data_IF_142786300447
#
_entry.id   IF_142786300447
#
_cell.length_a   1.000
_cell.length_b   1.000
_cell.length_c   1.000
_cell.angle_alpha   90.00
_cell.angle_beta   90.00
_cell.angle_gamma   90.00
#
_symmetry.space_group_name_H-M   'P 1'
#
loop_
_entity.id
_entity.type
_entity.pdbx_description
1 polymer ?
#
# COMPACT_ATOMS: atom_id res chain seq x y z
N UNK A 1 6.30 8.52 -30.26
CA UNK A 1 6.09 7.19 -30.10
C UNK A 1 4.82 7.56 -28.88
N UNK A 2 3.86 6.50 -29.41
CA UNK A 2 2.87 7.01 -28.36
C UNK A 2 2.55 6.12 -27.09
N UNK A 3 3.40 5.22 -27.73
CA UNK A 3 3.38 4.35 -26.42
C UNK A 3 4.86 4.46 -25.50
N UNK A 4 4.92 4.73 -24.32
CA UNK A 4 6.09 5.16 -23.40
C UNK A 4 5.98 3.78 -22.40
N UNK A 5 7.41 3.31 -22.47
CA UNK A 5 7.19 1.63 -21.65
C UNK A 5 6.50 2.13 -20.14
N UNK A 6 7.47 3.18 -19.54
CA UNK A 6 6.82 3.52 -18.38
C UNK A 6 5.25 3.69 -17.83
N UNK A 7 4.55 4.23 -19.50
CA UNK A 7 3.21 4.57 -18.86
C UNK A 7 2.30 3.35 -19.17
N UNK A 8 2.61 2.44 -19.90
CA UNK A 8 2.08 0.92 -19.77
C UNK A 8 2.59 0.16 -18.77
N UNK A 9 3.53 0.21 -18.12
CA UNK A 9 4.27 -0.19 -17.11
C UNK A 9 3.37 0.41 -15.93
N UNK A 10 2.88 1.50 -15.51
CA UNK A 10 2.65 2.10 -14.62
C UNK A 10 0.90 1.47 -14.71
N UNK A 11 0.10 1.85 -15.84
CA UNK A 11 -0.75 1.32 -15.89
C UNK A 11 -1.31 -0.16 -15.73
N UNK A 12 -0.79 -1.01 -16.19
CA UNK A 12 -0.10 -2.06 -15.71
C UNK A 12 -0.15 -2.35 -14.16
N UNK A 13 0.46 -2.18 -13.92
CA UNK A 13 1.02 -1.95 -12.37
C UNK A 13 -0.93 -1.46 -11.74
N UNK A 14 -1.20 -0.19 -11.75
CA UNK A 14 -2.18 -0.27 -11.37
C UNK A 14 -3.36 -0.98 -11.24
N UNK A 15 -3.25 -1.80 -12.47
CA UNK A 15 -4.61 -2.49 -12.26
C UNK A 15 -5.00 -3.91 -11.97
N UNK A 16 -3.08 -4.53 -11.58
CA UNK A 16 -2.94 -5.52 -10.72
C UNK A 16 -2.95 -4.99 -9.42
N UNK A 17 -2.64 -3.68 -8.77
CA UNK A 17 -2.88 -3.46 -7.24
C UNK A 17 -3.84 -2.70 -7.27
N UNK A 18 -4.69 -2.94 -8.23
CA UNK A 18 -6.66 -3.31 -8.03
C UNK A 18 -7.07 -4.23 -8.10
N UNK A 19 -6.67 -5.53 -8.17
CA UNK A 19 -6.84 -6.75 -8.27
C UNK A 19 -7.54 -7.13 -10.07
N UNK A 20 -6.93 -6.09 -10.72
CA UNK A 20 -7.79 -6.67 -12.07
C UNK A 20 -6.67 -7.35 -13.19
N UNK A 21 -7.09 -8.13 -13.09
CA UNK A 21 -6.58 -9.60 -14.51
C UNK A 21 -6.32 -8.68 -15.66
N UNK A 22 -5.17 -9.14 -16.39
CA UNK A 22 -5.11 -9.02 -17.90
C UNK A 22 -6.65 -9.13 -18.84
N UNK A 23 -7.48 -10.45 -18.01
CA UNK A 23 -8.45 -11.07 -19.01
C UNK A 23 -9.49 -10.03 -18.04
N UNK A 24 -9.49 -9.30 -16.91
CA UNK A 24 -10.66 -8.34 -16.61
C UNK A 24 -10.68 -7.36 -17.01
N UNK A 25 -9.37 -7.27 -17.10
CA UNK A 25 -8.90 -5.50 -17.93
C UNK A 25 -9.37 -5.61 -19.58
N UNK A 26 -8.99 -6.77 -20.12
CA UNK A 26 -9.57 -6.43 -21.80
C UNK A 26 -10.90 -6.97 -21.86
N UNK A 27 -11.76 -7.17 -20.98
CA UNK A 27 -13.14 -7.89 -20.93
C UNK A 27 -13.92 -6.53 -20.82
N UNK A 28 -13.22 -5.88 -19.74
CA UNK A 28 -14.67 -4.43 -19.19
C UNK A 28 -14.40 -3.47 -20.58
N UNK A 29 -15.48 -2.59 -21.04
CA UNK A 29 -15.52 -1.74 -21.61
C UNK A 29 -14.99 -0.52 -21.83
N UNK A 30 -15.29 0.02 -20.10
CA UNK A 30 -14.36 1.00 -19.86
C UNK A 30 -13.21 1.06 -19.67
N UNK A 31 -12.55 -0.01 -19.59
CA UNK A 31 -10.64 0.22 -19.88
C UNK A 31 -10.38 0.47 -21.33
N UNK A 32 -11.22 0.13 -21.55
CA UNK A 32 -11.21 0.25 -23.67
C UNK A 32 -11.25 1.92 -23.56
N UNK A 33 -12.33 2.10 -23.40
CA UNK A 33 -12.78 3.40 -23.84
C UNK A 33 -11.68 4.52 -22.94
N UNK A 34 -11.34 4.19 -21.43
CA UNK A 34 -10.45 4.90 -20.78
C UNK A 34 -8.96 4.59 -21.36
N UNK A 35 -8.53 3.65 -22.17
CA UNK A 35 -7.47 3.79 -23.03
C UNK A 35 -7.01 4.54 -24.67
N UNK A 36 -8.57 4.70 -24.70
CA UNK A 36 -8.55 5.23 -26.20
C UNK A 36 -8.58 6.63 -25.65
N UNK A 37 -9.03 7.27 -24.86
CA UNK A 37 -9.18 8.76 -23.84
C UNK A 37 -7.16 8.90 -24.05
N UNK A 38 -6.59 8.17 -23.13
CA UNK A 38 -5.06 8.30 -23.35
C UNK A 38 -4.44 7.78 -24.44
N UNK A 39 -5.02 7.87 -25.68
CA UNK A 39 -4.04 7.32 -26.77
C UNK A 39 -3.51 5.79 -26.79
N UNK A 40 -3.78 5.34 -26.02
CA UNK A 40 -3.50 3.81 -25.67
C UNK A 40 -4.24 2.46 -26.43
N UNK A 41 -5.16 2.62 -27.24
CA UNK A 41 -6.38 1.66 -27.46
C UNK A 41 -5.78 0.05 -27.58
N UNK A 42 -4.82 0.09 -27.71
CA UNK A 42 -3.89 -1.30 -27.51
C UNK A 42 -3.33 -1.74 -26.25
N UNK A 43 -3.18 -1.35 -25.07
CA UNK A 43 -2.88 -1.42 -24.26
C UNK A 43 -3.62 -2.97 -23.19
N UNK A 44 -4.66 -3.09 -23.44
CA UNK A 44 -5.40 -4.57 -23.22
C UNK A 44 -4.65 -5.33 -24.01
N UNK A 45 -4.52 -5.84 -24.96
CA UNK A 45 -3.90 -6.58 -26.02
C UNK A 45 -2.09 -6.40 -25.57
N UNK A 46 -1.73 -5.33 -25.03
CA UNK A 46 -0.25 -5.52 -24.29
C UNK A 46 -0.37 -6.14 -23.22
N UNK A 47 -1.28 -6.02 -22.33
CA UNK A 47 -1.42 -6.25 -21.15
C UNK A 47 -1.33 -8.36 -20.86
N UNK A 48 -2.66 -8.73 -21.53
CA UNK A 48 -2.45 -10.26 -22.12
C UNK A 48 -1.65 -10.77 -22.60
N UNK A 49 -0.87 -10.68 -23.65
CA UNK A 49 0.52 -10.16 -24.06
C UNK A 49 1.40 -10.65 -22.91
N UNK A 50 1.91 -9.91 -22.01
CA UNK A 50 2.72 -9.68 -20.85
C UNK A 50 2.23 -10.54 -20.07
N UNK A 51 1.08 -10.83 -19.67
CA UNK A 51 0.56 -11.77 -18.81
C UNK A 51 0.80 -12.69 -19.13
N UNK A 52 1.00 -13.26 -20.83
CA UNK A 52 1.00 -14.72 -21.35
C UNK A 52 2.23 -15.35 -21.44
N UNK A 53 3.12 -14.05 -21.63
CA UNK A 53 4.42 -14.16 -21.25
C UNK A 53 5.45 -14.70 -20.05
N UNK A 54 4.97 -13.95 -19.12
CA UNK A 54 5.35 -14.57 -17.77
C UNK A 54 4.67 -15.62 -17.41
N UNK A 55 3.62 -16.18 -17.49
CA UNK A 55 3.33 -17.27 -17.87
C UNK A 55 3.93 -18.51 -18.27
N UNK A 56 4.44 -18.30 -19.21
CA UNK A 56 5.16 -18.92 -20.35
C UNK A 56 6.31 -18.95 -19.80
N UNK A 57 6.99 -18.18 -18.80
CA UNK A 57 8.17 -18.16 -18.59
C UNK A 57 8.30 -18.76 -16.96
N UNK A 58 7.58 -18.97 -16.51
CA UNK A 58 7.15 -19.55 -15.18
C UNK A 58 7.89 -18.15 -13.94
N UNK A 59 7.24 -16.94 -14.54
CA UNK A 59 7.47 -15.85 -13.98
C UNK A 59 6.78 -14.88 -13.03
N UNK A 60 6.68 -14.20 -12.43
CA UNK A 60 6.17 -13.33 -11.89
C UNK A 60 6.57 -12.08 -11.42
N UNK A 61 5.76 -11.15 -12.19
CA UNK A 61 6.58 -9.94 -11.52
C UNK A 61 5.99 -9.11 -9.53
N UNK A 62 6.56 -8.07 -9.24
CA UNK A 62 6.28 -7.66 -7.78
C UNK A 62 4.32 -8.09 -7.74
N UNK A 63 3.79 -6.94 -8.83
CA UNK A 63 2.58 -6.96 -8.83
C UNK A 63 1.86 -8.31 -9.24
N UNK A 64 2.22 -8.82 -9.71
CA UNK A 64 1.69 -10.59 -9.60
C UNK A 64 1.49 -10.93 -8.36
N UNK A 65 2.68 -10.97 -7.75
CA UNK A 65 3.44 -12.10 -6.34
C UNK A 65 2.02 -11.10 -5.14
N UNK A 66 1.20 -10.06 -4.97
CA UNK A 66 -0.05 -9.21 -4.40
C UNK A 66 -1.10 -9.93 -5.41
N UNK A 67 -1.13 -9.59 -7.05
CA UNK A 67 -2.55 -9.91 -7.22
C UNK A 67 -2.79 -11.57 -6.98
N UNK A 68 -2.01 -12.36 -7.17
CA UNK A 68 -2.43 -14.07 -7.32
C UNK A 68 -2.18 -14.44 -6.14
N UNK A 69 -1.79 -13.74 -4.92
CA UNK A 69 -1.85 -14.48 -3.10
C UNK A 69 -2.96 -13.53 -3.28
N UNK A 70 -3.69 -12.30 -3.66
CA UNK A 70 -5.21 -12.29 -3.36
C UNK A 70 -6.07 -12.70 -4.07
N UNK A 71 -5.96 -13.53 -5.46
CA UNK A 71 -6.74 -15.35 -5.53
C UNK A 71 -6.77 -15.60 -5.46
N UNK A 72 -5.35 -16.52 -4.83
CA UNK A 72 -5.47 -17.77 -3.84
C UNK A 72 -6.11 -17.77 -2.65
N UNK A 73 -6.09 -16.44 -1.76
CA UNK A 73 -6.66 -16.54 -0.26
C UNK A 73 -8.19 -16.01 -0.46
N UNK A 74 -8.68 -15.67 -1.65
CA UNK A 74 -9.98 -15.56 -1.69
C UNK A 74 -10.57 -16.88 -2.32
N UNK A 75 -9.92 -17.50 -3.27
CA UNK A 75 -10.59 -18.64 -3.91
C UNK A 75 -10.40 -19.96 -3.40
N UNK A 76 -9.28 -20.10 -2.58
CA UNK A 76 -9.33 -21.24 -2.14
C UNK A 76 -9.17 -21.01 -0.10
N UNK A 77 -10.19 -21.78 0.58
CA UNK A 77 -10.76 -21.61 1.77
C UNK A 77 -10.08 -22.20 2.66
N UNK A 78 -9.38 -23.43 2.27
CA UNK A 78 -8.86 -24.43 2.69
C UNK A 78 -7.11 -23.97 3.22
N UNK A 79 -6.82 -23.28 2.13
CA UNK A 79 -5.14 -22.26 1.84
C UNK A 79 -5.45 -21.36 2.91
N UNK A 80 -6.51 -20.73 2.82
CA UNK A 80 -6.90 -19.55 3.88
C UNK A 80 -6.39 -19.71 5.40
N UNK A 81 -7.22 -20.67 5.39
CA UNK A 81 -7.65 -21.32 6.86
C UNK A 81 -6.08 -22.00 6.90
N UNK A 82 -5.23 -23.12 6.60
CA UNK A 82 -3.95 -22.78 6.81
C UNK A 82 -3.29 -21.96 7.38
N UNK A 83 -3.44 -20.99 6.16
CA UNK A 83 -2.35 -19.81 6.81
C UNK A 83 -3.09 -18.47 8.08
N UNK A 84 -4.33 -18.69 7.98
CA UNK A 84 -4.97 -17.95 9.06
C UNK A 84 -4.30 -18.91 10.35
N UNK A 85 -4.56 -20.35 10.73
CA UNK A 85 -4.08 -21.22 11.55
C UNK A 85 -2.62 -20.89 11.88
N UNK A 86 -1.72 -20.88 11.31
CA UNK A 86 -0.49 -20.64 10.91
C UNK A 86 0.29 -19.38 11.41
N UNK A 87 -0.79 -18.40 10.76
CA UNK A 87 -0.49 -16.71 11.38
C UNK A 87 -1.31 -16.33 12.53
N UNK A 88 -0.59 -16.54 13.84
CA UNK A 88 -1.77 -16.73 14.93
C UNK A 88 -1.36 -14.61 14.78
N UNK A 89 -0.64 -14.03 14.92
CA UNK A 89 -0.31 -12.70 15.16
C UNK A 89 0.11 -12.06 13.91
N UNK A 90 -0.85 -11.26 13.64
CA UNK A 90 0.01 -10.73 12.37
C UNK A 90 0.60 -9.15 12.76
N UNK A 91 1.68 -8.59 12.79
CA UNK A 91 2.39 -7.53 12.87
C UNK A 91 3.11 -7.25 11.78
N UNK A 92 2.02 -5.81 10.98
CA UNK A 92 2.95 -4.77 9.69
C UNK A 92 3.35 -3.82 10.25
N UNK A 93 4.59 -3.83 9.87
CA UNK A 93 5.40 -2.25 10.12
C UNK A 93 5.19 -1.15 8.75
N UNK A 94 5.42 -0.04 8.65
CA UNK A 94 5.39 0.91 7.43
C UNK A 94 4.08 0.87 6.83
N UNK A 95 2.87 0.71 7.48
CA UNK A 95 1.54 0.76 7.43
C UNK A 95 1.14 1.55 6.80
N UNK A 96 1.53 2.61 6.24
CA UNK A 96 1.26 4.15 5.93
C UNK A 96 1.25 3.65 4.27
N UNK A 97 2.48 3.20 4.15
CA UNK A 97 3.00 2.58 2.61
C UNK A 97 1.99 1.48 2.26
N UNK A 98 1.16 0.95 2.36
CA UNK A 98 0.41 -0.49 2.12
C UNK A 98 -0.35 0.18 1.17
N UNK A 99 -0.32 -1.05 -0.47
CA UNK A 99 -1.75 -0.20 -1.20
C UNK A 99 -2.72 -1.44 -1.13
N UNK A 100 -3.76 -0.89 -1.89
CA UNK A 100 -4.79 -1.74 -2.08
C UNK A 100 -5.09 -3.20 -1.56
N UNK A 101 -4.03 -3.90 -2.66
CA UNK A 101 -3.69 -5.25 -2.68
C UNK A 101 -3.26 -5.56 -1.45
N UNK A 102 -2.21 -4.65 -0.96
CA UNK A 102 -1.30 -5.90 0.30
C UNK A 102 -2.39 -5.58 2.08
N UNK A 103 -3.35 -4.36 1.59
CA UNK A 103 -4.40 -4.11 2.95
C UNK A 103 -5.25 -5.22 2.72
N UNK A 104 -5.82 -5.67 1.67
CA UNK A 104 -6.76 -6.93 1.58
C UNK A 104 -6.23 -8.43 1.87
N UNK A 105 -4.84 -8.48 2.01
CA UNK A 105 -4.31 -9.90 2.04
C UNK A 105 -3.74 -9.80 3.49
N UNK A 106 -3.39 -8.75 4.10
CA UNK A 106 -3.41 -8.70 5.36
C UNK A 106 -4.39 -8.79 6.11
N UNK A 107 -5.49 -8.00 6.18
CA UNK A 107 -7.08 -8.05 6.01
C UNK A 107 -7.47 -9.90 6.22
N UNK A 108 -7.67 -10.57 5.32
CA UNK A 108 -8.02 -11.90 5.11
C UNK A 108 -7.46 -12.69 5.65
N UNK A 109 -5.62 -12.49 5.76
CA UNK A 109 -5.00 -13.32 6.76
C UNK A 109 -5.45 -13.06 8.54
N UNK A 110 -5.61 -11.70 8.86
CA UNK A 110 -5.80 -11.42 10.31
C UNK A 110 -7.67 -11.96 11.15
N UNK A 111 -8.31 -11.79 9.79
CA UNK A 111 -9.94 -12.29 9.71
C UNK A 111 -10.41 -13.22 11.01
N UNK A 112 -9.45 -14.65 10.89
CA UNK A 112 -9.66 -14.94 11.84
C UNK A 112 -9.62 -15.42 13.84
N UNK A 113 -8.92 -14.80 13.45
CA UNK A 113 -7.72 -14.34 14.97
C UNK A 113 -7.94 -12.70 15.65
N UNK A 114 -8.46 -12.24 15.08
CA UNK A 114 -8.50 -10.16 14.97
C UNK A 114 -7.24 -9.82 15.46
N UNK A 115 -5.73 -10.82 15.49
CA UNK A 115 -4.92 -10.27 15.76
C UNK A 115 -3.97 -9.45 15.37
N UNK A 116 -4.31 -8.49 15.35
CA UNK A 116 -3.29 -7.30 14.45
C UNK A 116 -3.00 -6.56 14.50
N UNK A 117 -1.46 -6.55 14.79
CA UNK A 117 -0.55 -5.17 15.24
C UNK A 117 -0.25 -4.19 13.61
N UNK A 118 -0.50 -2.90 13.84
CA UNK A 118 0.17 -1.90 12.62
C UNK A 118 0.87 -0.84 13.40
N UNK A 119 1.78 -0.86 12.78
CA UNK A 119 2.92 0.47 12.87
C UNK A 119 2.92 1.08 11.57
N UNK A 120 2.73 2.30 12.27
CA UNK A 120 2.96 3.48 10.90
C UNK A 120 3.04 4.94 11.33
N UNK A 121 3.54 5.56 10.38
CA UNK A 121 3.28 7.11 10.52
C UNK A 121 3.02 7.70 9.61
N UNK A 122 1.88 8.16 9.76
CA UNK A 122 1.13 8.88 8.81
C UNK A 122 1.58 10.17 8.26
N UNK A 123 2.58 10.77 8.88
CA UNK A 123 3.75 12.09 8.84
C UNK A 123 4.28 11.98 7.61
N UNK A 124 4.55 10.35 7.32
CA UNK A 124 6.19 9.69 6.57
C UNK A 124 5.21 9.02 5.52
N UNK A 125 3.57 9.13 5.06
CA UNK A 125 3.12 8.27 3.70
C UNK A 125 3.04 9.28 2.35
N UNK A 126 4.44 9.12 1.80
CA UNK A 126 5.32 10.27 0.45
C UNK A 126 5.14 9.03 -0.73
N UNK A 127 4.18 7.72 -0.57
CA UNK A 127 4.57 6.79 -1.92
C UNK A 127 2.97 6.50 -2.34
N UNK A 128 2.15 7.43 -2.23
CA UNK A 128 0.99 7.51 -2.95
C UNK A 128 0.94 7.37 -4.44
N UNK A 129 2.29 7.55 -4.95
CA UNK A 129 2.50 7.42 -6.34
C UNK A 129 2.67 6.31 -7.00
N UNK A 130 2.98 4.89 -5.91
CA UNK A 130 3.40 3.50 -5.84
C UNK A 130 2.25 3.05 -5.37
N UNK A 131 1.03 3.75 -5.55
CA UNK A 131 -0.18 3.23 -4.89
C UNK A 131 -0.58 2.78 -3.27
N UNK A 132 0.46 3.58 -2.82
CA UNK A 132 -0.12 3.98 -0.93
C UNK A 132 -1.37 4.34 -1.06
N UNK A 133 -2.25 3.92 0.48
CA UNK A 133 -3.19 4.40 0.39
C UNK A 133 -2.79 4.92 2.01
N UNK A 134 -3.10 6.35 2.23
CA UNK A 134 -3.18 6.78 4.35
C UNK A 134 -4.40 6.59 4.65
N UNK A 135 -5.67 6.18 4.08
CA UNK A 135 -6.65 5.89 4.69
C UNK A 135 -6.36 4.45 4.87
N UNK A 136 -5.46 3.41 4.52
CA UNK A 136 -5.10 2.40 5.20
C UNK A 136 -5.05 2.51 6.63
N UNK A 137 -4.10 3.63 7.17
CA UNK A 137 -3.88 3.68 8.77
C UNK A 137 -4.97 4.99 9.33
N UNK A 138 -5.16 5.74 8.44
CA UNK A 138 -5.86 6.93 9.51
C UNK A 138 -7.33 5.95 9.71
N UNK A 139 -7.83 5.41 8.86
CA UNK A 139 -9.10 4.99 9.04
C UNK A 139 -9.44 3.52 9.68
N UNK A 140 -8.09 2.90 10.18
CA UNK A 140 -7.64 2.02 11.03
C UNK A 140 -8.39 1.04 11.86
N UNK A 141 -8.35 2.02 12.57
CA UNK A 141 -9.32 2.51 14.23
C UNK A 141 -10.96 2.39 13.60
N UNK A 142 -10.86 2.83 13.08
CA UNK A 142 -13.08 3.03 12.76
C UNK A 142 -13.24 1.88 12.03
N UNK A 143 -12.36 0.95 11.37
CA UNK A 143 -11.92 -0.71 10.72
C UNK A 143 -11.94 -1.50 12.20
N UNK A 144 -11.79 -1.17 13.20
CA UNK A 144 -11.02 -2.55 14.48
C UNK A 144 -12.11 -1.81 15.34
N UNK A 145 -12.97 -2.25 15.61
CA UNK A 145 -14.07 -1.84 16.62
C UNK A 145 -13.03 -2.06 18.32
N UNK A 146 -12.90 -2.73 18.49
CA UNK A 146 -11.27 -2.97 19.58
C UNK A 146 -9.94 -2.59 19.66
N UNK A 147 -9.87 -1.94 18.48
CA UNK A 147 -8.84 -0.88 18.22
C UNK A 147 -7.76 -0.42 19.33
N UNK A 148 -6.59 -0.36 20.17
CA UNK A 148 -6.20 0.34 20.76
C UNK A 148 -5.08 0.95 20.61
N UNK A 149 -4.77 2.36 19.92
CA UNK A 149 -3.98 3.54 19.59
C UNK A 149 -3.22 3.81 20.48
N UNK A 150 -1.94 3.48 20.47
CA UNK A 150 -0.32 4.29 21.56
C UNK A 150 0.16 4.73 20.20
N UNK A 151 0.57 6.38 20.96
CA UNK A 151 1.37 6.63 20.03
C UNK A 151 2.92 6.91 21.21
N UNK A 152 4.05 6.96 20.12
CA UNK A 152 5.37 6.62 20.11
C UNK A 152 6.02 8.14 19.99
N UNK A 153 5.74 9.01 20.71
CA UNK A 153 5.95 10.39 20.79
C UNK A 153 7.58 10.92 20.98
N UNK A 154 8.55 9.82 21.89
CA UNK A 154 10.06 10.05 21.74
C UNK A 154 10.78 9.83 20.64
N UNK A 155 11.44 11.12 20.37
CA UNK A 155 12.56 10.22 19.27
C UNK A 155 13.59 10.61 19.74
N UNK A 156 14.17 9.46 19.61
CA UNK A 156 15.90 8.95 20.02
C UNK A 156 17.00 9.02 18.84
N UNK A 157 16.75 9.63 17.64
CA UNK A 157 17.27 9.76 16.25
C UNK A 157 17.97 11.19 16.17
N UNK A 158 16.28 12.12 16.70
CA UNK A 158 16.94 13.27 16.31
C UNK A 158 17.43 14.20 17.58
N UNK A 159 18.09 15.05 17.64
CA UNK A 159 18.07 16.65 18.29
C UNK A 159 16.82 17.27 18.51
N UNK A 160 16.61 18.18 19.51
CA UNK A 160 15.29 18.78 20.16
C UNK A 160 15.44 19.90 18.96
N UNK A 161 16.24 20.84 17.79
CA UNK A 161 16.19 21.61 16.92
C UNK A 161 15.78 20.90 16.19
N UNK A 162 15.72 19.92 15.32
CA UNK A 162 15.29 19.04 14.07
C UNK A 162 13.81 18.75 14.37
N UNK A 163 13.70 18.20 15.78
CA UNK A 163 12.38 17.88 16.12
C UNK A 163 11.31 18.49 16.05
N UNK A 164 11.82 19.99 16.52
CA UNK A 164 10.33 21.36 16.79
C UNK A 164 10.62 21.94 14.92
N UNK A 165 11.38 21.59 14.41
CA UNK A 165 11.13 21.96 12.80
C UNK A 165 10.62 21.22 12.43
N UNK A 166 10.58 19.62 12.56
CA UNK A 166 9.45 19.03 11.64
C UNK A 166 8.15 19.00 12.25
N UNK A 167 8.21 19.09 13.58
CA UNK A 167 6.44 19.24 14.29
C UNK A 167 5.76 20.93 13.76
N UNK A 168 6.48 22.09 13.89
CA UNK A 168 6.30 23.14 12.89
C UNK A 168 5.74 22.86 11.55
N UNK A 169 5.97 21.98 11.10
CA UNK A 169 5.97 21.82 9.11
C UNK A 169 4.67 20.52 9.56
N UNK A 170 5.21 19.68 10.33
CA UNK A 170 3.47 18.73 9.89
C UNK A 170 2.42 19.35 10.63
N UNK A 171 2.09 20.39 11.89
CA UNK A 171 0.69 20.47 12.42
C UNK A 171 0.20 21.43 11.25
N UNK A 172 0.79 21.57 10.15
CA UNK A 172 -0.03 22.34 9.12
C UNK A 172 -1.23 21.48 8.36
N UNK A 173 -0.49 20.38 8.46
CA UNK A 173 -1.35 18.85 7.60
C UNK A 173 -2.57 18.99 8.79
N UNK A 174 -3.80 18.71 7.82
CA UNK A 174 -5.02 18.75 9.00
C UNK A 174 -5.74 17.23 8.99
N UNK A 175 -5.18 16.43 7.77
CA UNK A 175 -6.20 15.39 8.31
C UNK A 175 -5.16 13.87 8.77
N UNK A 176 -3.90 14.28 9.94
CA UNK A 176 -3.31 13.32 10.43
C UNK A 176 -3.37 13.02 11.56
N UNK A 177 -3.41 12.31 12.46
CA UNK A 177 -3.30 11.66 13.50
C UNK A 177 -2.50 12.47 14.55
N UNK A 178 -2.75 13.29 15.05
CA UNK A 178 -2.43 14.42 15.62
C UNK A 178 -1.07 13.90 16.84
N UNK A 179 0.03 14.19 17.15
CA UNK A 179 1.14 13.86 18.04
C UNK A 179 2.14 14.85 18.48
N UNK A 180 2.79 14.83 19.41
CA UNK A 180 3.27 15.65 19.47
C UNK A 180 4.89 14.75 19.68
N UNK A 181 5.79 14.94 19.05
CA UNK A 181 7.39 14.41 19.25
C UNK A 181 8.06 15.32 20.00
N UNK A 182 9.04 14.81 20.60
CA UNK A 182 9.64 15.42 21.36
C UNK A 182 11.17 14.45 22.17
N UNK A 183 12.15 15.09 21.79
CA UNK A 183 13.95 14.13 22.07
C UNK A 183 14.02 14.98 23.57
N UNK A 184 14.54 13.99 24.04
CA UNK A 184 15.17 14.20 25.82
C UNK A 184 16.74 14.14 25.24
N UNK A 185 17.34 14.33 24.14
CA UNK A 185 18.50 14.53 23.44
C UNK A 185 19.50 15.85 24.31
N UNK A 186 20.24 15.98 23.36
CA UNK A 186 20.97 17.18 23.23
C UNK A 186 19.49 18.39 22.11
N UNK A 187 19.99 19.38 22.63
CA UNK A 187 19.35 20.11 21.70
C UNK A 187 19.70 20.68 20.24
N UNK A 188 21.84 20.40 20.04
CA UNK A 188 21.59 20.53 18.69
C UNK A 188 21.84 21.89 17.96
N UNK A 189 22.29 21.66 16.84
CA UNK A 189 22.16 23.16 16.12
C UNK A 189 21.04 23.78 15.63
N UNK A 190 21.31 25.25 15.96
CA UNK A 190 20.44 25.77 14.92
C UNK A 190 20.48 25.45 13.13
N UNK A 191 19.19 25.23 12.93
CA UNK A 191 18.99 24.91 11.49
C UNK A 191 18.98 26.26 11.15
N UNK A 192 19.98 26.54 9.66
CA UNK A 192 19.94 27.56 8.79
C UNK A 192 19.68 26.87 7.31
N UNK A 193 18.94 28.26 6.88
CA UNK A 193 17.93 27.92 5.41
C UNK A 193 18.62 29.39 4.61
#
# INVERSE_FOLDING_TARGET
>A
KKYKVAAIQNRISTAKNNLITAEAYASDPAFAQDDYLHQMPKLSEIFLRYSDRCKASNAMDFDDMLLYMNILVRDNADILSKYQDFFQYILVDEYQDTNFAQYLIIKKLAEKHNRLCVVGDDAQSIYSFRGANIDNILKFKDQQPNCKLFKLERNYRSTQNIVDAANSLIIKNKGQIRKNVYSEGEVGDKIHV
#
